data_IF_436165981984
#
_entry.id   IF_436165981984
#
_cell.length_a   1.000
_cell.length_b   1.000
_cell.length_c   1.000
_cell.angle_alpha   90.00
_cell.angle_beta   90.00
_cell.angle_gamma   90.00
#
_symmetry.space_group_name_H-M   'P 1'
#
loop_
_entity.id
_entity.type
_entity.pdbx_description
1 polymer ?
#
# COMPACT_ATOMS: atom_id res chain seq x y z
N UNK A 1 12.33 27.23 -58.11
CA UNK A 1 12.40 27.82 -56.72
C UNK A 1 11.50 27.00 -55.82
N UNK A 2 10.27 26.33 -56.53
CA UNK A 2 9.53 25.98 -55.21
C UNK A 2 9.55 24.37 -55.11
N UNK A 3 10.06 23.89 -56.09
CA UNK A 3 10.41 22.29 -55.82
C UNK A 3 11.57 21.81 -55.05
N UNK A 4 12.75 22.68 -54.68
CA UNK A 4 13.58 22.29 -53.40
C UNK A 4 13.38 22.50 -52.11
N UNK A 5 11.95 23.23 -52.11
CA UNK A 5 11.66 23.34 -50.68
C UNK A 5 10.82 21.56 -50.04
N UNK A 6 10.03 21.55 -51.41
CA UNK A 6 9.47 20.32 -50.87
C UNK A 6 10.06 19.17 -50.69
N UNK A 7 11.16 19.00 -51.31
CA UNK A 7 12.34 17.89 -51.07
C UNK A 7 13.04 17.75 -49.83
N UNK A 8 13.43 18.96 -49.06
CA UNK A 8 13.71 19.48 -47.50
C UNK A 8 12.51 19.23 -46.83
N UNK A 9 11.67 19.41 -47.03
CA UNK A 9 10.36 18.76 -45.88
C UNK A 9 10.31 17.28 -46.05
N UNK A 10 10.51 17.11 -47.01
CA UNK A 10 10.03 15.04 -46.78
C UNK A 10 11.56 14.62 -46.31
N UNK A 11 12.66 15.28 -46.20
CA UNK A 11 13.67 14.45 -45.81
C UNK A 11 13.99 15.22 -44.35
N UNK A 12 13.54 16.38 -43.95
CA UNK A 12 13.02 16.40 -42.76
C UNK A 12 11.79 15.71 -41.90
N UNK A 13 10.99 15.27 -42.49
CA UNK A 13 9.96 14.41 -42.05
C UNK A 13 10.57 13.51 -42.16
N UNK A 14 11.50 12.40 -42.58
CA UNK A 14 12.37 11.56 -42.37
C UNK A 14 13.17 11.46 -41.38
N UNK A 15 13.77 12.34 -40.97
CA UNK A 15 14.52 12.53 -39.87
C UNK A 15 13.82 12.42 -38.79
N UNK A 16 12.30 13.66 -38.79
CA UNK A 16 11.91 13.47 -37.52
C UNK A 16 11.18 12.33 -37.18
N UNK A 17 10.54 11.33 -38.65
CA UNK A 17 10.37 10.19 -38.36
C UNK A 17 11.27 9.01 -38.05
N UNK A 18 12.68 9.11 -37.85
CA UNK A 18 13.46 8.20 -37.51
C UNK A 18 13.49 8.40 -35.68
N UNK A 19 13.04 9.66 -35.31
CA UNK A 19 13.50 9.42 -33.94
C UNK A 19 12.07 8.56 -32.65
N UNK A 20 11.19 8.51 -33.83
CA UNK A 20 9.92 7.97 -32.99
C UNK A 20 10.11 6.43 -32.76
N UNK A 21 11.28 5.38 -33.07
CA UNK A 21 11.24 4.45 -33.02
C UNK A 21 11.97 3.94 -31.26
N UNK A 22 10.81 3.19 -30.85
CA UNK A 22 11.30 2.47 -30.03
C UNK A 22 11.99 2.46 -28.52
N UNK A 23 11.86 3.21 -27.68
CA UNK A 23 12.78 3.13 -26.31
C UNK A 23 12.32 1.98 -25.56
N UNK A 24 13.06 0.85 -26.68
CA UNK A 24 12.58 -0.45 -25.51
C UNK A 24 14.12 -0.39 -25.16
N UNK A 25 13.77 -0.59 -23.85
CA UNK A 25 15.08 -0.65 -22.70
C UNK A 25 16.10 -1.78 -23.13
N UNK A 26 17.24 -0.96 -23.09
CA UNK A 26 17.98 -2.02 -23.72
C UNK A 26 18.42 -3.18 -22.39
N UNK A 27 17.77 -3.84 -21.72
CA UNK A 27 17.70 -5.18 -21.14
C UNK A 27 19.16 -5.57 -20.90
N UNK A 28 20.10 -5.08 -19.71
CA UNK A 28 21.21 -5.28 -20.07
C UNK A 28 21.38 -7.02 -19.82
N UNK A 29 22.60 -7.49 -20.73
CA UNK A 29 22.80 -8.76 -20.85
C UNK A 29 23.06 -9.78 -19.61
N UNK A 30 23.51 -8.71 -17.68
CA UNK A 30 23.12 -9.03 -16.67
C UNK A 30 21.57 -9.69 -16.59
N UNK A 31 20.76 -8.45 -16.65
CA UNK A 31 19.23 -9.05 -16.61
C UNK A 31 18.43 -10.11 -17.20
N UNK A 32 18.91 -10.11 -18.87
CA UNK A 32 18.66 -11.53 -19.49
C UNK A 32 19.39 -12.84 -18.82
N UNK A 33 20.56 -12.73 -18.43
CA UNK A 33 21.15 -14.14 -17.58
C UNK A 33 20.12 -14.07 -16.14
N UNK A 34 19.88 -13.34 -15.68
CA UNK A 34 18.90 -13.29 -14.14
C UNK A 34 17.80 -13.67 -14.77
N UNK A 35 16.92 -13.10 -15.54
CA UNK A 35 15.53 -13.92 -15.76
C UNK A 35 15.95 -15.04 -16.53
N UNK A 36 16.78 -15.52 -16.97
CA UNK A 36 16.62 -17.08 -17.84
C UNK A 36 17.00 -17.98 -16.79
N UNK A 37 17.96 -17.41 -15.04
CA UNK A 37 18.24 -18.05 -14.62
C UNK A 37 17.10 -18.23 -13.26
N UNK A 38 16.05 -17.50 -13.49
CA UNK A 38 15.01 -17.61 -12.78
C UNK A 38 14.26 -18.73 -13.47
N UNK A 39 13.75 -18.70 -14.81
CA UNK A 39 12.77 -19.61 -15.58
C UNK A 39 13.97 -20.78 -15.59
N UNK A 40 14.75 -21.44 -15.42
CA UNK A 40 15.17 -22.53 -15.78
C UNK A 40 15.35 -23.19 -13.96
N UNK A 41 15.11 -22.11 -12.82
CA UNK A 41 14.71 -22.94 -11.13
C UNK A 41 13.96 -23.08 -11.25
N UNK A 42 12.84 -21.56 -11.19
CA UNK A 42 11.42 -21.86 -10.97
C UNK A 42 10.34 -22.71 -11.67
N UNK A 43 10.61 -22.55 -12.94
CA UNK A 43 9.68 -23.15 -14.25
C UNK A 43 10.48 -24.52 -14.54
N UNK A 44 11.51 -24.73 -15.05
CA UNK A 44 12.23 -26.04 -15.08
C UNK A 44 12.92 -26.58 -14.34
N UNK A 45 12.72 -26.46 -12.83
CA UNK A 45 13.02 -27.27 -11.95
C UNK A 45 14.21 -27.32 -11.53
N UNK A 46 15.21 -26.69 -12.92
CA UNK A 46 16.71 -27.48 -12.82
C UNK A 46 17.50 -27.05 -11.06
N UNK A 47 18.72 -27.67 -10.96
CA UNK A 47 18.98 -27.31 -9.86
C UNK A 47 20.51 -25.95 -9.95
N UNK A 48 20.68 -25.43 -8.97
CA UNK A 48 21.64 -24.13 -9.76
C UNK A 48 22.88 -24.48 -10.21
N UNK A 49 23.19 -25.55 -9.82
CA UNK A 49 24.49 -26.22 -10.36
C UNK A 49 24.15 -26.32 -12.09
N UNK A 50 23.53 -27.40 -12.44
CA UNK A 50 22.76 -27.65 -13.50
C UNK A 50 22.89 -26.26 -14.48
N UNK A 51 21.96 -24.69 -13.93
CA UNK A 51 21.97 -23.59 -14.21
C UNK A 51 22.78 -22.99 -14.61
N UNK A 52 24.40 -23.40 -13.60
CA UNK A 52 25.30 -22.12 -13.46
C UNK A 52 26.24 -23.36 -14.55
N UNK A 53 25.98 -24.59 -14.93
CA UNK A 53 26.96 -25.20 -16.11
C UNK A 53 26.20 -24.63 -17.60
N UNK A 54 24.90 -24.76 -17.92
CA UNK A 54 24.51 -23.80 -18.98
C UNK A 54 24.32 -22.69 -19.30
N UNK A 55 24.60 -21.89 -18.22
CA UNK A 55 24.82 -20.31 -18.59
C UNK A 55 26.43 -19.96 -18.42
N UNK A 56 27.14 -21.21 -18.01
CA UNK A 56 28.45 -20.73 -18.21
C UNK A 56 28.97 -19.48 -16.86
N UNK A 57 28.40 -19.54 -16.23
CA UNK A 57 28.44 -19.11 -14.83
C UNK A 57 29.20 -19.43 -13.68
N UNK A 58 29.63 -18.94 -12.42
CA UNK A 58 29.57 -19.78 -11.03
C UNK A 58 28.51 -19.92 -10.45
N UNK A 59 28.22 -20.86 -9.88
CA UNK A 59 27.15 -21.41 -8.75
C UNK A 59 26.81 -20.58 -8.21
N UNK A 60 27.95 -19.58 -7.19
CA UNK A 60 27.79 -18.23 -6.31
C UNK A 60 26.59 -17.05 -7.14
N UNK A 61 27.52 -16.88 -8.62
CA UNK A 61 26.31 -16.26 -9.08
C UNK A 61 24.93 -15.89 -9.84
N UNK A 62 24.43 -17.74 -10.06
CA UNK A 62 23.51 -18.24 -10.00
C UNK A 62 22.12 -17.83 -8.91
N UNK A 63 23.24 -18.08 -6.89
CA UNK A 63 22.45 -18.02 -6.01
C UNK A 63 22.34 -16.34 -5.97
N UNK A 64 23.08 -15.68 -6.24
CA UNK A 64 22.58 -14.25 -6.33
C UNK A 64 21.79 -13.64 -7.18
N UNK A 65 22.01 -14.15 -8.66
CA UNK A 65 20.76 -14.30 -9.69
C UNK A 65 19.73 -14.31 -9.14
N UNK A 66 19.87 -15.99 -8.54
CA UNK A 66 17.59 -15.61 -8.23
C UNK A 66 17.67 -14.90 -6.92
N UNK A 67 18.34 -14.64 -6.07
CA UNK A 67 18.38 -13.58 -4.97
C UNK A 67 18.03 -12.15 -5.04
N UNK A 68 18.37 -11.52 -6.36
CA UNK A 68 17.92 -10.49 -7.09
C UNK A 68 16.84 -10.82 -7.71
N UNK A 69 16.61 -11.54 -8.37
CA UNK A 69 15.48 -11.96 -9.30
C UNK A 69 13.79 -11.76 -8.37
N UNK A 70 14.39 -12.15 -7.34
CA UNK A 70 13.60 -12.26 -6.44
C UNK A 70 13.03 -10.53 -5.70
N UNK A 71 14.72 -9.94 -5.34
CA UNK A 71 14.74 -8.94 -4.46
C UNK A 71 14.00 -7.98 -5.70
N UNK A 72 14.23 -8.15 -6.47
CA UNK A 72 13.44 -6.94 -7.63
C UNK A 72 12.06 -7.06 -8.24
N UNK A 73 11.32 -8.63 -7.76
CA UNK A 73 10.17 -9.10 -7.78
C UNK A 73 10.08 -9.38 -9.45
N UNK A 74 10.87 -9.85 -10.14
CA UNK A 74 10.98 -10.10 -11.58
C UNK A 74 10.48 -11.83 -11.22
N UNK A 75 10.33 -12.60 -10.13
CA UNK A 75 9.62 -13.63 -9.60
C UNK A 75 8.40 -13.30 -9.01
N UNK A 76 7.43 -13.80 -9.15
CA UNK A 76 6.18 -14.11 -8.43
C UNK A 76 6.19 -15.48 -8.36
N UNK A 77 5.74 -15.91 -6.69
CA UNK A 77 5.13 -17.05 -6.70
C UNK A 77 3.81 -17.51 -5.93
N UNK A 78 3.04 -17.76 -6.76
CA UNK A 78 1.40 -18.18 -6.36
C UNK A 78 1.45 -19.05 -5.96
N UNK A 79 0.60 -19.31 -4.40
CA UNK A 79 0.00 -20.99 -4.46
C UNK A 79 -1.48 -20.92 -4.39
N UNK A 80 -1.63 -21.66 -5.07
CA UNK A 80 -3.18 -22.15 -5.29
C UNK A 80 -3.26 -23.15 -4.30
N UNK A 81 -3.91 -22.93 -2.73
CA UNK A 81 -4.13 -23.85 -1.91
C UNK A 81 -5.11 -23.56 -1.03
N UNK A 82 -6.03 -23.87 -0.57
CA UNK A 82 -7.32 -23.77 0.29
C UNK A 82 -6.25 -24.36 1.77
N UNK A 83 -5.82 -23.58 2.53
CA UNK A 83 -5.99 -24.24 4.17
C UNK A 83 -7.19 -23.86 4.66
N UNK A 84 -7.82 -25.23 4.67
CA UNK A 84 -9.29 -25.08 5.42
C UNK A 84 -9.34 -24.37 6.54
N UNK A 85 -8.12 -24.08 7.08
CA UNK A 85 -8.51 -23.28 8.72
C UNK A 85 -8.10 -22.26 8.14
N UNK A 86 -7.70 -21.54 7.00
CA UNK A 86 -7.41 -20.08 6.55
C UNK A 86 -8.79 -19.64 6.31
N UNK A 87 -9.37 -20.52 5.60
CA UNK A 87 -10.57 -20.52 4.91
C UNK A 87 -11.85 -20.12 6.16
N UNK A 88 -11.87 -21.39 6.95
CA UNK A 88 -12.99 -20.86 8.13
C UNK A 88 -12.73 -19.77 8.58
N UNK A 89 -11.49 -19.33 9.30
CA UNK A 89 -10.94 -18.10 9.80
C UNK A 89 -11.30 -16.83 8.71
N UNK A 90 -11.38 -17.03 7.71
CA UNK A 90 -12.05 -16.31 6.76
C UNK A 90 -13.51 -16.18 6.62
N UNK A 91 -13.98 -17.36 6.90
CA UNK A 91 -15.92 -17.38 6.44
C UNK A 91 -16.45 -16.37 7.92
N UNK A 92 -15.37 -17.15 9.21
CA UNK A 92 -15.76 -16.40 10.61
C UNK A 92 -15.63 -15.36 10.98
N UNK A 93 -14.50 -14.27 10.18
CA UNK A 93 -14.60 -13.12 10.16
C UNK A 93 -15.34 -12.26 8.95
N UNK A 94 -16.10 -12.97 7.79
CA UNK A 94 -16.88 -12.34 7.32
C UNK A 94 -18.37 -12.36 8.48
N UNK A 95 -18.52 -13.21 8.55
CA UNK A 95 -20.05 -13.08 9.39
C UNK A 95 -20.12 -12.52 10.76
N UNK A 96 -18.60 -12.08 11.01
CA UNK A 96 -19.05 -11.63 12.75
C UNK A 96 -18.55 -10.14 12.42
N UNK A 97 -18.18 -9.48 11.35
CA UNK A 97 -18.10 -8.27 11.32
C UNK A 97 -18.63 -7.42 10.08
N UNK A 98 -19.54 -8.80 9.58
CA UNK A 98 -20.03 -8.18 8.53
C UNK A 98 -19.53 -7.94 6.94
N UNK A 99 -18.13 -8.05 6.74
CA UNK A 99 -17.40 -8.25 5.85
C UNK A 99 -17.57 -8.35 4.41
N UNK A 100 -17.65 -7.72 3.53
CA UNK A 100 -17.97 -8.54 2.21
C UNK A 100 -17.15 -9.65 1.67
N UNK A 101 -15.23 -9.65 2.14
CA UNK A 101 -14.48 -10.57 2.11
C UNK A 101 -13.25 -9.84 3.03
N UNK A 102 -13.01 -11.71 3.82
CA UNK A 102 -12.10 -11.67 4.76
C UNK A 102 -11.15 -12.42 3.80
N UNK A 103 -9.49 -11.90 3.80
CA UNK A 103 -8.27 -12.38 3.62
C UNK A 103 -7.13 -12.93 4.26
N UNK A 104 -6.74 -13.81 4.65
CA UNK A 104 -6.28 -14.31 6.20
C UNK A 104 -5.08 -14.34 5.33
N UNK A 105 -3.74 -14.60 5.81
CA UNK A 105 -2.46 -14.61 5.32
C UNK A 105 -2.14 -15.44 6.47
N UNK A 106 -1.32 -17.36 6.00
CA UNK A 106 -0.62 -17.63 6.82
C UNK A 106 0.27 -17.90 7.40
N UNK A 107 1.03 -18.02 8.85
CA UNK A 107 2.20 -17.40 9.17
C UNK A 107 3.08 -18.62 9.27
N UNK A 108 4.55 -18.77 9.63
CA UNK A 108 5.20 -20.01 9.26
C UNK A 108 5.20 -19.93 11.25
N UNK A 109 5.14 -19.40 12.31
CA UNK A 109 4.93 -19.52 13.35
C UNK A 109 3.88 -18.67 14.02
N UNK A 110 3.17 -18.77 15.28
CA UNK A 110 2.37 -17.29 16.12
C UNK A 110 3.12 -16.54 16.54
N UNK A 111 4.54 -15.96 16.46
CA UNK A 111 5.09 -15.48 16.93
C UNK A 111 5.99 -14.57 15.71
N UNK A 112 5.85 -15.17 14.25
CA UNK A 112 6.58 -14.72 13.11
C UNK A 112 6.08 -13.06 13.05
N UNK A 113 6.70 -11.91 12.31
CA UNK A 113 6.93 -10.83 11.96
C UNK A 113 5.16 -11.05 10.54
N UNK A 114 4.26 -10.39 11.15
CA UNK A 114 2.99 -10.73 10.21
C UNK A 114 2.79 -9.87 8.79
N UNK A 115 4.02 -8.82 9.05
CA UNK A 115 4.02 -7.80 7.69
C UNK A 115 3.81 -8.21 6.17
N UNK A 116 5.02 -9.22 6.42
CA UNK A 116 5.37 -9.82 4.85
C UNK A 116 4.17 -10.99 4.24
N UNK A 117 3.53 -11.48 4.90
CA UNK A 117 2.47 -12.54 4.62
C UNK A 117 1.83 -11.52 4.50
N UNK A 118 0.85 -10.68 5.31
CA UNK A 118 -0.14 -9.48 5.10
C UNK A 118 -0.26 -9.07 3.74
N UNK A 119 1.30 -8.32 3.69
CA UNK A 119 1.62 -7.67 2.28
C UNK A 119 1.75 -8.66 1.06
N UNK A 120 2.27 -9.51 1.19
CA UNK A 120 1.78 -10.12 -0.33
C UNK A 120 0.47 -10.59 -0.75
N UNK A 121 -0.30 -11.12 0.37
CA UNK A 121 -1.76 -11.47 0.02
C UNK A 121 -2.48 -10.13 -0.16
N UNK A 122 -2.04 -8.76 0.18
CA UNK A 122 -2.22 -7.16 -0.14
C UNK A 122 -1.88 -6.88 -1.36
N UNK A 123 -0.71 -7.25 -1.88
CA UNK A 123 -0.68 -6.90 -3.10
C UNK A 123 -1.35 -8.18 -4.01
N UNK A 124 -1.25 -9.12 -4.26
CA UNK A 124 -2.29 -10.03 -4.88
C UNK A 124 -3.15 -9.35 -5.00
N UNK A 125 -4.36 -9.53 -3.89
CA UNK A 125 -5.18 -8.59 -3.94
C UNK A 125 -5.46 -7.25 -4.77
N UNK A 126 -5.15 -6.68 -4.61
CA UNK A 126 -4.85 -5.65 -5.23
C UNK A 126 -4.35 -5.45 -6.52
N UNK A 127 -3.60 -6.35 -7.40
CA UNK A 127 -3.64 -6.80 -8.97
C UNK A 127 -4.44 -7.07 -9.30
N UNK A 128 -5.65 -7.87 -8.64
CA UNK A 128 -6.99 -8.19 -9.55
C UNK A 128 -7.89 -6.89 -9.34
N UNK A 129 -8.38 -6.40 -8.07
CA UNK A 129 -9.37 -5.84 -8.13
C UNK A 129 -9.20 -4.28 -8.24
N UNK A 130 -7.54 -3.40 -9.38
CA UNK A 130 -7.61 -2.66 -9.65
C UNK A 130 -7.95 -2.54 -10.84
N UNK A 131 -9.15 -1.46 -11.65
CA UNK A 131 -9.42 -1.47 -12.77
C UNK A 131 -9.15 -0.15 -13.00
N UNK A 132 -9.33 0.32 -14.60
CA UNK A 132 -9.66 1.23 -15.10
C UNK A 132 -10.69 2.21 -14.88
N UNK A 133 -10.35 3.84 -14.87
CA UNK A 133 -11.56 4.86 -14.75
C UNK A 133 -11.63 4.82 -12.58
N UNK A 134 -10.97 3.95 -12.05
CA UNK A 134 -11.01 4.10 -10.71
C UNK A 134 -10.80 5.22 -9.87
N UNK A 135 -10.77 5.49 -8.83
CA UNK A 135 -10.50 6.64 -7.85
C UNK A 135 -9.83 6.02 -6.49
N UNK A 136 -8.63 5.95 -6.20
CA UNK A 136 -8.09 5.06 -4.98
C UNK A 136 -7.94 6.12 -4.13
N UNK A 137 -8.16 6.25 -2.70
CA UNK A 137 -7.94 6.54 -1.75
C UNK A 137 -6.74 5.77 -1.45
N UNK A 138 -5.16 6.34 -0.75
CA UNK A 138 -4.30 5.53 -0.13
C UNK A 138 -3.70 5.65 1.09
N UNK A 139 -3.95 5.05 2.08
CA UNK A 139 -3.16 5.23 3.02
C UNK A 139 -2.11 5.28 3.10
N UNK A 140 -0.84 5.08 4.12
CA UNK A 140 0.49 5.08 4.71
C UNK A 140 0.87 3.61 5.53
N UNK A 141 2.02 3.60 5.81
CA UNK A 141 2.15 2.54 6.92
C UNK A 141 3.35 1.57 6.34
N UNK A 142 3.97 0.73 7.24
CA UNK A 142 5.01 0.03 7.01
C UNK A 142 4.06 -1.39 6.12
N UNK A 143 2.94 -1.72 7.03
CA UNK A 143 2.69 -2.46 6.15
C UNK A 143 1.90 -2.32 4.67
N UNK A 144 1.63 -0.86 4.51
CA UNK A 144 1.20 -0.88 3.11
C UNK A 144 2.46 -0.70 2.04
N UNK A 145 3.78 -0.10 2.45
CA UNK A 145 4.83 -0.37 1.65
C UNK A 145 5.50 -1.41 1.12
N UNK A 146 5.45 -2.18 2.21
CA UNK A 146 5.95 -3.46 1.91
C UNK A 146 4.81 -4.74 1.29
N UNK A 147 3.89 -3.79 0.72
CA UNK A 147 2.61 -4.63 -0.01
C UNK A 147 2.93 -4.28 -2.11
N UNK A 148 4.20 -3.04 -1.82
CA UNK A 148 4.38 -2.65 -3.19
C UNK A 148 5.25 -3.86 -4.17
N UNK A 149 5.99 -3.95 -3.79
CA UNK A 149 6.61 -5.88 -4.44
C UNK A 149 5.90 -6.72 -4.63
N UNK A 150 4.39 -6.98 -4.30
CA UNK A 150 3.72 -8.00 -4.95
C UNK A 150 2.56 -7.24 -5.57
N UNK A 151 2.21 -6.50 -5.77
CA UNK A 151 1.20 -5.53 -6.93
C UNK A 151 1.89 -5.76 -7.91
N UNK A 152 1.24 -6.59 -8.96
CA UNK A 152 1.41 -6.80 -10.87
C UNK A 152 0.62 -5.26 -11.85
N UNK A 153 2.07 -4.71 -11.96
CA UNK A 153 1.83 -3.59 -13.05
C UNK A 153 1.50 -4.47 -14.05
N UNK A 154 0.21 -3.10 -14.16
CA UNK A 154 -0.68 -3.42 -15.62
C UNK A 154 -0.89 -1.71 -16.12
N UNK A 155 -0.85 -1.49 -17.42
CA UNK A 155 -1.73 0.16 -17.53
C UNK A 155 -2.92 0.01 -17.72
N UNK A 156 -3.85 1.04 -16.37
CA UNK A 156 -4.77 1.71 -16.40
C UNK A 156 -5.25 2.28 -16.90
N UNK A 157 -6.51 2.94 -17.92
CA UNK A 157 -6.66 4.19 -18.44
C UNK A 157 -7.27 4.44 -16.99
N UNK A 158 -7.73 6.11 -17.30
CA UNK A 158 -8.09 7.06 -16.14
C UNK A 158 -7.97 6.40 -14.71
N UNK A 159 -6.98 5.96 -14.39
CA UNK A 159 -6.52 5.51 -12.81
C UNK A 159 -5.93 6.54 -12.22
N UNK A 160 -6.81 7.09 -10.66
CA UNK A 160 -6.04 8.38 -10.20
C UNK A 160 -6.14 7.41 -9.15
N UNK A 161 -5.08 8.10 -7.83
CA UNK A 161 -4.15 7.50 -6.54
C UNK A 161 -4.00 9.15 -6.00
N UNK A 162 -5.21 8.82 -4.72
CA UNK A 162 -5.20 9.90 -3.88
C UNK A 162 -4.58 9.89 -2.88
N UNK A 163 -3.35 10.33 -2.29
CA UNK A 163 -2.90 10.96 -0.99
C UNK A 163 -3.57 11.15 -0.04
N UNK A 164 -3.80 10.17 1.29
CA UNK A 164 -5.16 10.68 2.19
C UNK A 164 -4.44 11.19 3.54
N UNK A 165 -3.75 11.59 3.39
CA UNK A 165 -2.61 11.99 4.84
C UNK A 165 -1.34 13.12 4.07
N UNK A 166 -1.52 14.60 4.45
CA UNK A 166 0.26 14.90 4.26
C UNK A 166 1.31 14.45 4.60
N UNK A 167 2.43 14.70 4.35
CA UNK A 167 3.77 14.31 4.28
C UNK A 167 4.03 14.48 5.71
N UNK A 168 4.91 13.19 6.12
CA UNK A 168 5.81 13.27 7.43
C UNK A 168 6.70 14.00 7.26
N UNK A 169 7.36 15.42 7.86
CA UNK A 169 8.92 16.09 7.23
C UNK A 169 10.29 14.94 7.81
N UNK A 170 10.42 14.10 8.69
CA UNK A 170 11.38 13.19 8.62
C UNK A 170 10.90 12.21 8.21
N UNK A 171 10.65 11.74 7.04
CA UNK A 171 10.51 10.14 6.33
C UNK A 171 12.28 9.33 6.74
N UNK A 172 11.95 8.68 7.74
CA UNK A 172 13.40 7.52 8.06
C UNK A 172 13.10 6.10 7.06
N UNK A 173 11.78 5.65 6.94
CA UNK A 173 11.45 4.58 6.17
C UNK A 173 10.13 4.58 4.98
N UNK A 174 9.17 4.90 5.49
CA UNK A 174 7.81 5.18 4.81
C UNK A 174 7.41 6.78 4.69
N UNK A 175 6.64 7.31 3.57
CA UNK A 175 6.02 9.02 3.27
C UNK A 175 4.87 8.28 3.19
N UNK A 176 3.52 8.85 2.98
CA UNK A 176 2.55 8.69 2.66
C UNK A 176 2.59 8.95 0.99
N UNK A 177 3.39 10.53 0.69
CA UNK A 177 3.06 11.02 -0.45
C UNK A 177 4.39 9.40 -1.58
N UNK A 178 5.01 9.09 -0.80
CA UNK A 178 6.33 7.88 -1.69
C UNK A 178 5.25 6.82 -1.73
N UNK A 179 4.82 6.41 -0.88
CA UNK A 179 3.37 5.29 -1.22
C UNK A 179 2.54 5.46 -2.60
N UNK A 180 1.80 6.69 -2.14
CA UNK A 180 1.05 7.06 -2.99
C UNK A 180 1.32 7.01 -4.64
N UNK A 181 2.56 7.39 -4.71
CA UNK A 181 3.31 7.97 -6.10
C UNK A 181 3.76 7.04 -6.42
N UNK A 182 4.75 5.76 -5.75
CA UNK A 182 4.57 4.72 -6.01
C UNK A 182 3.55 3.34 -6.36
N UNK A 183 2.77 3.71 -5.78
CA UNK A 183 0.87 2.76 -6.11
C UNK A 183 0.76 3.17 -7.30
N UNK A 184 0.52 4.49 -7.81
CA UNK A 184 0.15 5.08 -9.03
C UNK A 184 0.82 4.90 -9.99
N UNK A 185 2.30 4.78 -10.37
CA UNK A 185 3.30 4.21 -11.34
C UNK A 185 3.33 2.60 -11.24
N UNK A 186 2.58 1.91 -10.39
CA UNK A 186 2.31 0.21 -10.62
C UNK A 186 1.56 0.15 -12.05
N UNK A 187 0.72 0.87 -11.68
CA UNK A 187 -0.59 1.19 -12.18
C UNK A 187 -0.77 2.28 -13.33
N UNK A 188 0.35 2.76 -14.11
CA UNK A 188 0.35 3.91 -14.53
C UNK A 188 -0.52 5.03 -14.67
N UNK A 189 -1.03 5.02 -13.55
CA UNK A 189 -1.99 6.05 -13.46
C UNK A 189 -1.39 7.36 -12.60
N UNK A 190 -2.33 8.94 -12.17
CA UNK A 190 -2.49 9.64 -12.28
C UNK A 190 -2.21 9.94 -10.75
N UNK A 191 -1.08 10.05 -9.62
CA UNK A 191 -1.29 10.44 -8.48
C UNK A 191 -1.04 12.24 -7.79
N UNK A 192 -2.31 12.08 -6.99
CA UNK A 192 -2.96 13.16 -6.49
C UNK A 192 -2.33 13.45 -4.77
N UNK A 193 -1.18 14.32 -4.98
CA UNK A 193 -0.60 13.84 -3.45
C UNK A 193 -1.13 15.66 -2.18
N UNK A 194 -0.79 15.10 -0.96
CA UNK A 194 -1.40 16.27 -0.39
C UNK A 194 0.04 16.92 0.59
N UNK A 195 0.59 17.84 -0.19
CA UNK A 195 1.99 18.28 -0.02
C UNK A 195 1.48 19.20 0.85
N UNK A 196 1.11 18.39 2.17
CA UNK A 196 1.78 20.13 3.83
C UNK A 196 2.06 18.68 4.84
N UNK A 197 2.43 18.75 5.87
CA UNK A 197 3.02 18.67 6.99
C UNK A 197 1.61 17.53 7.24
N UNK A 198 1.88 16.23 8.08
CA UNK A 198 0.80 15.94 8.62
C UNK A 198 -0.22 16.09 9.54
N UNK A 199 0.15 16.77 10.04
CA UNK A 199 0.05 17.83 11.28
C UNK A 199 0.23 18.82 11.71
N UNK A 200 -0.66 19.98 11.81
CA UNK A 200 -0.56 21.42 11.62
C UNK A 200 -0.44 22.00 13.22
N UNK A 201 -0.19 23.38 13.63
CA UNK A 201 -0.27 23.62 14.92
C UNK A 201 -1.24 24.08 15.17
N UNK A 202 -2.00 24.29 14.41
CA UNK A 202 -3.51 24.79 14.68
C UNK A 202 -4.84 24.70 13.33
N UNK A 203 -5.79 24.91 14.19
CA UNK A 203 -7.06 24.68 13.22
C UNK A 203 -7.14 25.85 11.94
N UNK A 204 -7.22 26.73 12.32
CA UNK A 204 -6.84 28.33 11.20
C UNK A 204 -6.03 27.83 10.72
N UNK A 205 -4.43 27.14 10.37
CA UNK A 205 -3.65 26.43 9.70
C UNK A 205 -3.84 25.52 8.79
N UNK A 206 -5.08 24.73 9.12
CA UNK A 206 -5.92 23.56 8.38
C UNK A 206 -6.57 24.29 7.68
N UNK A 207 -7.05 25.00 8.44
CA UNK A 207 -8.55 25.61 7.14
C UNK A 207 -7.83 26.47 6.02
N UNK A 208 -6.37 27.54 6.42
CA UNK A 208 -6.02 28.20 5.35
C UNK A 208 -5.09 27.40 4.41
N UNK A 209 -4.75 26.42 4.64
CA UNK A 209 -3.77 25.56 3.29
C UNK A 209 -4.87 24.65 2.64
N UNK A 210 -6.30 24.97 3.51
CA UNK A 210 -7.67 24.14 2.62
C UNK A 210 -8.50 24.75 1.43
N UNK A 211 -8.62 26.19 2.15
CA UNK A 211 -9.32 27.05 1.23
C UNK A 211 -8.72 27.51 0.37
N UNK A 212 -7.19 28.35 1.02
CA UNK A 212 -6.52 28.90 0.25
C UNK A 212 -5.33 28.72 -0.62
N UNK A 213 -4.64 27.45 -0.55
CA UNK A 213 -3.50 26.85 -1.21
C UNK A 213 -3.79 25.55 -2.13
N UNK A 214 -5.14 25.45 -2.59
CA UNK A 214 -5.31 24.41 -3.50
C UNK A 214 -5.42 23.02 -2.71
N UNK A 215 -5.62 23.01 -1.96
CA UNK A 215 -6.08 21.25 -1.24
C UNK A 215 -7.54 20.89 -1.38
N UNK A 216 -8.48 21.74 -1.64
CA UNK A 216 -9.72 21.21 -1.55
C UNK A 216 -10.25 20.19 -2.77
N UNK A 217 -9.47 20.46 -3.95
CA UNK A 217 -9.34 19.36 -5.19
C UNK A 217 -9.14 17.86 -4.09
N UNK A 218 -8.00 17.71 -3.37
CA UNK A 218 -7.79 16.51 -2.92
C UNK A 218 -9.08 15.82 -1.96
N UNK A 219 -9.50 17.00 -1.55
CA UNK A 219 -10.54 16.73 -0.37
C UNK A 219 -12.16 16.52 -1.17
N UNK A 220 -12.40 17.10 -2.37
CA UNK A 220 -12.84 16.78 -3.09
C UNK A 220 -13.32 15.53 -3.91
N UNK A 221 -12.06 15.09 -4.38
CA UNK A 221 -12.20 14.25 -4.94
C UNK A 221 -11.78 12.75 -4.44
N UNK A 222 -11.93 12.89 -2.79
CA UNK A 222 -12.20 12.09 -1.74
C UNK A 222 -13.23 11.65 -1.22
N UNK A 223 -14.35 12.57 -1.68
CA UNK A 223 -15.99 12.09 -2.00
C UNK A 223 -16.41 11.45 -2.83
N UNK A 224 -15.47 11.41 -4.18
CA UNK A 224 -15.77 10.12 -5.05
C UNK A 224 -14.78 9.16 -5.18
N UNK A 225 -14.56 8.72 -4.43
CA UNK A 225 -13.16 7.61 -4.20
C UNK A 225 -13.98 5.88 -4.39
N UNK A 226 -13.59 5.35 -5.40
CA UNK A 226 -14.05 4.06 -5.89
C UNK A 226 -13.20 2.53 -4.82
N UNK A 227 -12.41 3.18 -4.07
CA UNK A 227 -11.84 2.20 -3.37
C UNK A 227 -11.10 2.91 -2.23
N UNK A 228 -10.65 2.99 -0.86
CA UNK A 228 -9.71 3.00 -0.03
C UNK A 228 -8.52 1.68 0.40
N UNK A 229 -7.60 2.06 0.46
CA UNK A 229 -7.00 0.95 0.65
C UNK A 229 -6.13 1.96 2.14
N UNK A 230 -5.90 1.36 3.51
CA UNK A 230 -6.12 1.54 4.51
C UNK A 230 -5.35 0.94 5.35
N UNK A 231 -4.45 1.21 6.49
CA UNK A 231 -3.38 0.45 7.51
C UNK A 231 -3.93 0.83 8.58
N UNK A 232 -3.83 0.46 9.70
CA UNK A 232 -3.81 1.05 11.29
C UNK A 232 -2.87 1.00 11.87
N UNK A 233 -2.39 1.93 12.43
CA UNK A 233 -1.37 2.10 13.84
C UNK A 233 -1.73 1.68 15.00
N UNK A 234 -1.44 1.31 16.17
CA UNK A 234 -1.44 0.60 17.52
C UNK A 234 -0.33 1.79 18.25
N UNK A 235 -1.48 2.06 19.25
CA UNK A 235 -1.63 3.32 20.42
C UNK A 235 0.22 3.19 20.52
N UNK A 236 1.03 2.34 20.37
CA UNK A 236 1.86 1.54 21.51
C UNK A 236 3.22 1.99 20.14
N UNK A 237 2.94 1.49 19.09
CA UNK A 237 3.28 1.73 17.79
C UNK A 237 3.19 3.54 17.77
N UNK A 238 2.72 4.47 18.08
CA UNK A 238 2.51 5.93 18.10
C UNK A 238 3.90 6.59 18.68
N UNK A 239 4.74 5.49 19.65
CA UNK A 239 5.97 5.88 19.88
C UNK A 239 7.21 6.20 18.54
N UNK A 240 6.89 5.56 17.42
CA UNK A 240 7.16 5.68 16.40
C UNK A 240 7.01 7.18 15.66
N UNK A 241 5.94 7.71 15.90
CA UNK A 241 5.60 8.93 15.34
C UNK A 241 6.26 10.06 16.29
N UNK A 242 6.04 9.87 17.63
CA UNK A 242 6.46 10.40 18.82
C UNK A 242 8.29 10.70 18.52
N UNK A 243 9.29 9.59 18.11
CA UNK A 243 9.92 9.81 17.75
C UNK A 243 10.50 10.42 16.39
N UNK A 244 9.96 10.97 15.41
CA UNK A 244 9.59 11.22 14.48
C UNK A 244 9.00 12.57 14.37
N UNK A 245 8.76 13.38 15.68
CA UNK A 245 8.35 14.69 15.93
C UNK A 245 7.11 15.16 15.53
N UNK A 246 6.27 13.70 15.26
CA UNK A 246 4.44 14.66 14.74
C UNK A 246 3.83 14.39 15.66
N UNK A 247 4.20 13.87 16.76
CA UNK A 247 2.88 13.60 18.17
C UNK A 247 3.63 13.73 19.25
N UNK A 248 3.51 14.58 20.43
CA UNK A 248 4.56 14.89 21.43
C UNK A 248 4.41 13.58 22.87
N UNK A 249 5.21 13.47 23.09
CA UNK A 249 4.89 12.46 23.89
C UNK A 249 3.73 12.79 24.61
N UNK A 250 3.84 13.48 25.47
CA UNK A 250 2.60 13.92 26.36
C UNK A 250 1.15 14.22 25.48
N UNK A 251 1.16 14.38 24.36
CA UNK A 251 0.00 14.40 23.62
C UNK A 251 -0.23 12.25 23.33
N UNK A 252 0.27 11.62 23.24
CA UNK A 252 0.43 10.67 23.27
C UNK A 252 -0.07 9.88 24.70
N UNK A 253 0.40 10.11 25.64
CA UNK A 253 0.18 9.87 27.31
C UNK A 253 -1.39 10.32 27.02
N UNK A 254 -1.94 11.73 27.23
CA UNK A 254 -2.88 12.26 27.05
C UNK A 254 -4.07 11.63 26.02
N UNK A 255 -3.49 10.64 24.94
CA UNK A 255 -4.37 9.83 23.71
C UNK A 255 -4.70 8.35 24.75
N UNK A 256 -3.63 8.36 25.25
CA UNK A 256 -3.98 6.83 25.88
C UNK A 256 -4.95 6.94 27.28
N UNK A 257 -4.53 7.95 28.05
CA UNK A 257 -5.54 8.53 29.55
C UNK A 257 -7.28 8.58 29.10
N UNK A 258 -7.40 8.55 27.67
CA UNK A 258 -8.35 8.76 26.97
C UNK A 258 -8.93 8.21 26.16
N UNK A 259 -8.45 6.56 26.32
CA UNK A 259 -8.86 5.07 25.96
C UNK A 259 -8.47 5.00 24.26
N UNK A 260 -7.19 6.19 23.61
CA UNK A 260 -6.63 5.79 22.75
C UNK A 260 -6.30 4.13 21.95
N UNK A 261 -7.01 3.38 21.34
CA UNK A 261 -6.09 2.44 20.92
C UNK A 261 -5.57 2.10 19.71
N UNK A 262 -5.56 3.11 18.74
CA UNK A 262 -5.27 3.00 17.74
C UNK A 262 -5.23 4.59 17.20
N UNK A 263 -4.57 4.64 15.60
CA UNK A 263 -4.63 5.58 14.83
C UNK A 263 -4.83 5.04 13.47
N UNK A 264 -5.87 5.28 12.88
CA UNK A 264 -6.28 5.47 10.98
C UNK A 264 -5.66 7.27 10.49
N UNK A 265 -4.92 6.81 10.04
CA UNK A 265 -4.56 8.40 8.74
C UNK A 265 -4.34 9.41 10.18
N UNK A 266 -3.74 8.97 11.50
CA UNK A 266 -3.84 9.77 12.51
C UNK A 266 -4.71 10.61 13.02
N UNK A 267 -5.92 10.00 12.54
CA UNK A 267 -7.23 10.32 13.32
C UNK A 267 -7.17 9.08 14.16
N UNK A 268 -6.83 9.87 15.80
CA UNK A 268 -6.95 8.76 17.21
C UNK A 268 -8.25 8.06 17.60
N UNK A 269 -8.82 7.12 17.77
CA UNK A 269 -9.62 5.87 18.23
C UNK A 269 -9.98 5.34 19.22
N UNK A 270 -10.60 5.12 20.20
CA UNK A 270 -11.19 3.86 21.36
C UNK A 270 -11.33 2.65 20.53
N UNK A 271 -11.64 1.62 21.29
CA UNK A 271 -11.92 0.36 21.17
C UNK A 271 -12.96 0.38 20.95
N UNK A 272 -14.30 1.17 20.67
CA UNK A 272 -15.49 1.31 20.09
C UNK A 272 -15.16 1.87 18.54
N UNK A 273 -13.96 2.26 18.45
CA UNK A 273 -14.38 3.10 17.19
C UNK A 273 -14.58 4.74 17.31
N UNK A 274 -15.08 5.08 18.49
CA UNK A 274 -15.09 6.69 18.63
C UNK A 274 -14.00 7.47 18.34
N UNK A 275 -13.95 8.54 17.49
CA UNK A 275 -12.67 9.22 18.05
C UNK A 275 -12.24 10.66 18.90
N UNK A 276 -11.15 9.92 19.56
CA UNK A 276 -10.43 10.48 20.64
C UNK A 276 -11.02 12.12 21.07
N UNK A 277 -11.39 12.81 22.02
CA UNK A 277 -11.40 14.41 21.89
C UNK A 277 -10.04 14.38 22.85
N UNK A 278 -9.67 14.83 21.75
CA UNK A 278 -8.32 15.17 21.66
C UNK A 278 -7.65 16.22 20.63
N UNK A 279 -7.42 17.66 21.03
CA UNK A 279 -6.64 19.03 19.41
C UNK A 279 -5.74 17.93 18.34
N UNK A 280 -5.17 16.86 18.57
CA UNK A 280 -4.45 16.18 17.32
C UNK A 280 -5.31 15.92 16.43
N UNK A 281 -6.73 15.30 16.81
CA UNK A 281 -7.47 15.02 15.77
C UNK A 281 -7.91 16.08 15.01
N UNK A 282 -7.87 17.53 15.18
CA UNK A 282 -8.55 18.42 14.79
C UNK A 282 -7.01 19.31 13.68
N UNK A 283 -5.76 19.16 14.49
CA UNK A 283 -4.96 19.53 13.42
C UNK A 283 -4.28 18.60 12.28
N UNK A 284 -4.74 17.56 12.24
CA UNK A 284 -4.11 16.24 11.37
C UNK A 284 -4.63 16.78 9.82
N UNK A 285 -4.01 16.99 9.19
CA UNK A 285 -3.72 16.63 7.43
C UNK A 285 -4.36 15.40 6.60
N UNK A 286 -5.54 15.50 6.80
CA UNK A 286 -5.63 13.74 6.19
C UNK A 286 -7.13 14.05 5.90
N UNK A 287 -7.83 13.00 5.07
CA UNK A 287 -9.36 13.30 4.89
C UNK A 287 -9.70 12.71 5.61
N UNK A 288 -11.11 13.10 5.97
CA UNK A 288 -12.28 12.56 7.32
C UNK A 288 -12.69 11.34 7.03
N UNK A 289 -12.99 10.52 8.51
CA UNK A 289 -13.29 9.02 8.37
C UNK A 289 -14.67 9.03 7.53
N UNK A 290 -15.47 9.96 7.22
CA UNK A 290 -16.73 10.06 7.00
C UNK A 290 -16.74 10.05 5.59
N UNK A 291 -16.00 10.58 4.86
CA UNK A 291 -15.63 10.86 3.28
C UNK A 291 -15.12 9.02 3.30
N UNK A 292 -14.01 8.50 4.24
CA UNK A 292 -13.56 7.70 3.55
C UNK A 292 -14.31 6.48 3.59
N UNK A 293 -15.42 6.49 4.72
CA UNK A 293 -16.79 5.81 4.77
C UNK A 293 -18.06 5.21 3.73
N UNK A 294 -17.79 6.39 3.23
CA UNK A 294 -18.55 6.56 1.59
C UNK A 294 -18.12 5.99 0.07
N UNK A 295 -16.69 5.33 0.10
CA UNK A 295 -16.05 4.27 -1.01
C UNK A 295 -17.00 2.96 -0.28
N UNK A 296 -17.41 2.56 -1.88
CA UNK A 296 -17.79 1.25 -1.27
C UNK A 296 -16.97 0.40 -1.40
N UNK A 297 -15.94 0.02 -1.87
CA UNK A 297 -14.44 -0.44 -1.65
C UNK A 297 -13.55 -0.07 -0.11
N UNK A 298 -13.81 -0.71 0.57
CA UNK A 298 -12.67 -0.06 1.95
C UNK A 298 -12.05 -1.35 2.34
N UNK A 299 -10.73 -1.13 1.95
CA UNK A 299 -9.78 -2.10 2.56
C UNK A 299 -8.72 -1.74 3.43
N UNK A 300 -9.33 -2.86 4.42
CA UNK A 300 -8.14 -2.41 5.74
C UNK A 300 -7.18 -3.83 6.00
N UNK A 301 -5.89 -3.36 5.51
CA UNK A 301 -4.81 -4.38 5.60
C UNK A 301 -4.13 -3.97 7.22
N UNK A 302 -4.37 -4.85 8.07
CA UNK A 302 -2.92 -5.10 9.11
C UNK A 302 -3.38 -6.12 10.04
N UNK A 303 -2.28 -6.27 11.02
CA UNK A 303 -2.09 -7.59 12.31
C UNK A 303 -0.99 -7.42 12.66
N UNK A 304 -0.81 -7.91 13.70
CA UNK A 304 0.08 -8.09 15.09
C UNK A 304 -0.70 -8.16 15.99
N UNK A 305 0.16 -8.63 17.45
CA UNK A 305 -0.46 -9.05 18.36
C UNK A 305 -0.94 -7.80 19.27
N UNK A 306 0.08 -7.03 18.56
CA UNK A 306 -0.17 -5.52 19.55
C UNK A 306 -1.24 -4.33 19.07
N UNK A 307 -1.38 -4.92 17.78
CA UNK A 307 -3.06 -4.06 16.91
C UNK A 307 -4.40 -4.79 17.35
N UNK A 308 -4.66 -5.62 18.10
CA UNK A 308 -5.94 -6.39 18.03
C UNK A 308 -6.80 -5.44 18.60
N UNK A 309 -6.44 -4.39 20.08
CA UNK A 309 -7.76 -3.66 19.91
C UNK A 309 -7.27 -2.69 19.09
N UNK A 310 -6.63 -2.22 18.76
CA UNK A 310 -6.81 -1.14 17.32
C UNK A 310 -7.42 -1.10 16.29
N UNK A 311 -7.39 -2.94 15.51
CA UNK A 311 -7.91 -3.58 14.56
C UNK A 311 -9.41 -3.38 14.81
N UNK A 312 -9.89 -3.64 16.02
CA UNK A 312 -11.15 -3.61 16.60
C UNK A 312 -12.14 -2.45 16.16
N UNK A 313 -11.67 -1.35 16.79
CA UNK A 313 -11.93 -0.15 16.75
C UNK A 313 -12.09 0.45 15.45
N UNK A 314 -10.71 -0.33 14.55
CA UNK A 314 -11.12 -0.03 13.52
C UNK A 314 -12.09 -0.49 12.23
N UNK A 315 -12.42 -1.63 13.06
CA UNK A 315 -13.75 -2.49 12.18
C UNK A 315 -14.77 -0.91 12.41
N UNK A 316 -15.35 -0.83 13.54
CA UNK A 316 -16.30 -0.07 13.49
C UNK A 316 -16.06 1.14 13.10
N UNK A 317 -14.59 1.83 13.15
CA UNK A 317 -14.80 3.33 12.92
C UNK A 317 -14.43 3.16 11.45
N UNK A 318 -14.30 2.56 10.49
CA UNK A 318 -14.20 2.50 9.04
C UNK A 318 -15.02 1.66 8.37
N UNK A 319 -15.87 0.30 8.85
CA UNK A 319 -16.58 -0.46 8.90
C UNK A 319 -16.31 -1.05 7.37
N UNK A 320 -14.88 -1.80 7.01
CA UNK A 320 -14.07 -1.92 5.91
C UNK A 320 -15.21 -3.03 5.04
N UNK A 321 -15.28 -3.05 3.77
CA UNK A 321 -15.62 -4.15 3.54
C UNK A 321 -14.82 -5.29 3.00
N UNK A 322 -13.67 -5.10 3.04
CA UNK A 322 -12.38 -6.42 2.87
C UNK A 322 -11.66 -5.88 4.32
N UNK A 323 -11.12 -7.28 4.34
CA UNK A 323 -9.97 -7.27 5.69
C UNK A 323 -9.00 -8.39 5.16
N UNK A 324 -7.64 -7.39 5.33
CA UNK A 324 -6.31 -8.37 4.77
C UNK A 324 -5.82 -8.61 6.25
N UNK A 325 -5.69 -9.81 6.61
CA UNK A 325 -4.71 -9.79 8.26
C UNK A 325 -4.44 -11.15 8.07
N UNK A 326 -3.57 -11.54 8.89
CA UNK A 326 -2.73 -12.70 9.66
C UNK A 326 -3.79 -13.70 10.09
N UNK A 327 -3.19 -15.04 10.17
CA UNK A 327 -3.67 -15.91 11.20
C UNK A 327 -3.91 -16.02 11.95
N UNK A 328 -3.26 -15.10 13.29
CA UNK A 328 -3.23 -15.37 14.60
C UNK A 328 -3.71 -13.34 14.74
N UNK A 329 -3.33 -12.88 14.28
CA UNK A 329 -4.89 -11.19 14.11
C UNK A 329 -5.68 -11.66 13.84
N UNK A 330 -6.61 -12.21 12.71
CA UNK A 330 -7.91 -12.85 12.99
C UNK A 330 -8.84 -14.12 14.25
N UNK A 331 -7.53 -14.93 14.25
CA UNK A 331 -7.93 -15.52 16.18
C UNK A 331 -8.26 -15.05 16.80
N UNK A 332 -7.31 -13.43 17.52
CA UNK A 332 -7.54 -12.57 18.39
C UNK A 332 -8.82 -11.63 18.43
N UNK A 333 -8.95 -11.19 17.54
CA UNK A 333 -9.79 -10.57 16.76
C UNK A 333 -11.28 -11.14 16.97
N UNK A 334 -11.27 -12.45 16.71
CA UNK A 334 -12.81 -13.46 16.47
C UNK A 334 -12.79 -14.02 18.17
N UNK A 335 -11.69 -13.91 19.00
CA UNK A 335 -11.82 -14.67 20.20
C UNK A 335 -12.70 -13.68 21.10
N UNK A 336 -11.79 -11.89 20.74
CA UNK A 336 -12.12 -10.77 21.39
C UNK A 336 -13.55 -10.33 21.46
N UNK A 337 -14.31 -10.48 20.39
CA UNK A 337 -15.83 -10.32 20.26
C UNK A 337 -16.75 -11.24 20.41
N UNK A 338 -16.08 -12.84 20.81
CA UNK A 338 -16.57 -14.00 21.53
C UNK A 338 -17.02 -13.90 22.97
N UNK A 339 -16.36 -13.07 23.73
CA UNK A 339 -16.02 -12.63 25.24
C UNK A 339 -16.78 -11.58 25.26
N UNK A 340 -16.82 -10.55 24.80
CA UNK A 340 -18.06 -9.46 24.88
C UNK A 340 -18.93 -9.43 24.90
#
# INVERSE_FOLDING_TARGET
MVERRADERRAEERRAGGEATEQVVSESRTDRLRIRAAWMYFVEQMTQNEIADVLGVGRVTIVRMLAEARSRNEVKITIESELLEIVRLERALEKTFGLQQALVAPLTAASADPIPAIAAKTGMFLSDAMKSGMQVGVGWGNTLFHTLPFISAKSLTDFKVISLLGGVGVARRVNPAEFAWRFAQIFQGDGYLMPTPAVVDSVETKIALIERCGLQEVFEMADALDAVLLSVGGIASATTFSRGGFLREADREALLARGAVGDLLFHFYDRNGDLVDHPVNNHVMSVDVDRLRKAPIRILTSGGAEKTDALLGAMNLIAPTILITDEESARRILAAVSES
#
